data_IF_670552993792
#
_entry.id   IF_670552993792
#
_cell.length_a   1.000
_cell.length_b   1.000
_cell.length_c   1.000
_cell.angle_alpha   90.00
_cell.angle_beta   90.00
_cell.angle_gamma   90.00
#
_symmetry.space_group_name_H-M   'P 1'
#
loop_
_entity.id
_entity.type
_entity.pdbx_description
1 polymer ?
#
# COMPACT_ATOMS: atom_id res chain seq x y z
N UNK A 1 -18.87 -1.44 -13.14
CA UNK A 1 -19.56 -1.07 -12.29
C UNK A 1 -20.55 -0.15 -12.65
N UNK A 2 -21.77 -0.21 -11.63
CA UNK A 2 -23.23 0.35 -12.10
C UNK A 2 -22.82 1.79 -12.73
N UNK A 3 -23.28 2.74 -13.71
CA UNK A 3 -23.43 3.58 -14.31
C UNK A 3 -25.01 3.77 -13.46
N UNK A 4 -25.17 3.63 -12.90
CA UNK A 4 -26.55 3.74 -11.64
C UNK A 4 -26.96 5.56 -11.28
N UNK A 5 -27.74 5.82 -11.24
CA UNK A 5 -27.88 7.09 -10.44
C UNK A 5 -27.75 6.69 -9.19
N UNK A 6 -27.06 7.06 -8.62
CA UNK A 6 -26.88 6.78 -6.93
C UNK A 6 -28.11 7.54 -6.16
N UNK A 7 -29.13 6.75 -5.68
CA UNK A 7 -30.29 7.10 -5.44
C UNK A 7 -29.49 7.61 -3.85
N UNK A 8 -29.46 8.86 -3.44
CA UNK A 8 -28.78 8.96 -1.54
C UNK A 8 -29.62 8.43 -0.55
N UNK A 9 -29.37 7.18 -0.27
CA UNK A 9 -29.58 6.73 0.85
C UNK A 9 -28.94 7.30 1.94
N UNK A 10 -29.46 8.57 2.80
CA UNK A 10 -29.16 8.95 4.01
C UNK A 10 -28.76 7.97 5.00
N UNK A 11 -27.50 7.46 4.63
CA UNK A 11 -26.50 6.79 5.51
C UNK A 11 -25.63 7.79 5.88
N UNK A 12 -25.69 8.04 7.27
CA UNK A 12 -24.21 8.83 8.17
C UNK A 12 -23.03 8.66 7.69
N UNK A 13 -22.77 8.18 6.41
CA UNK A 13 -21.47 8.10 6.41
C UNK A 13 -20.69 9.42 5.59
N UNK A 14 -19.49 9.60 6.41
CA UNK A 14 -18.48 10.74 5.30
C UNK A 14 -18.40 9.82 3.74
N UNK A 15 -18.91 10.56 2.72
CA UNK A 15 -18.41 10.47 1.44
C UNK A 15 -16.69 10.76 0.66
N UNK A 16 -15.75 10.38 0.57
CA UNK A 16 -14.62 11.32 0.60
C UNK A 16 -13.95 10.38 -0.50
N UNK A 17 -14.04 11.38 -1.70
CA UNK A 17 -14.04 11.24 -3.09
C UNK A 17 -12.38 11.56 -3.47
N UNK A 18 -11.75 10.89 -2.39
CA UNK A 18 -9.89 11.24 -3.05
C UNK A 18 -9.16 9.44 -3.03
N UNK A 19 -8.86 8.59 -2.33
CA UNK A 19 -8.85 7.51 -2.10
C UNK A 19 -9.57 6.61 -0.74
N UNK A 20 -9.91 5.19 -0.81
CA UNK A 20 -10.08 4.22 -0.07
C UNK A 20 -8.68 3.11 0.45
N UNK A 21 -8.53 3.29 1.46
CA UNK A 21 -7.66 2.29 2.11
C UNK A 21 -8.22 0.36 2.24
N UNK A 22 -7.74 -0.01 1.07
CA UNK A 22 -7.94 -1.49 1.50
C UNK A 22 -6.54 -2.27 1.32
N UNK A 23 -6.82 -3.19 2.61
CA UNK A 23 -5.33 -4.19 2.88
C UNK A 23 -4.58 -3.04 2.89
N UNK A 24 -4.43 -2.61 3.27
CA UNK A 24 -3.17 -1.28 3.38
C UNK A 24 -2.46 -0.73 2.15
N UNK A 25 -3.14 -1.20 1.26
CA UNK A 25 -2.65 -0.04 -0.21
C UNK A 25 -4.48 1.00 -0.61
N UNK A 26 -3.64 2.03 -1.02
CA UNK A 26 -4.74 3.20 -1.32
C UNK A 26 -5.36 3.00 -2.66
N UNK A 27 -6.25 2.92 -2.77
CA UNK A 27 -6.95 2.65 -4.22
C UNK A 27 -8.17 4.13 -4.66
N UNK A 28 -7.98 4.65 -5.54
CA UNK A 28 -9.01 5.68 -5.91
C UNK A 28 -8.76 6.25 -7.23
N UNK A 29 -9.43 7.17 -7.50
CA UNK A 29 -10.37 7.84 -8.71
C UNK A 29 -8.99 8.92 -9.02
N UNK A 30 -8.29 9.09 -8.57
CA UNK A 30 -6.46 9.85 -8.58
C UNK A 30 -5.41 8.59 -8.28
N UNK A 31 -5.38 7.99 -9.38
CA UNK A 31 -4.85 6.79 -9.73
C UNK A 31 -3.17 7.07 -8.94
N UNK A 32 -2.77 8.38 -9.44
CA UNK A 32 -1.22 8.81 -9.17
C UNK A 32 -1.01 9.61 -7.77
N UNK A 33 -1.46 10.26 -7.06
CA UNK A 33 -1.99 10.35 -5.93
C UNK A 33 -2.03 9.28 -4.48
N UNK A 34 -2.95 8.18 -5.24
CA UNK A 34 -3.13 7.09 -4.22
C UNK A 34 -1.80 6.28 -4.15
N UNK A 35 -1.17 6.62 -5.58
CA UNK A 35 0.24 5.71 -5.59
C UNK A 35 1.33 5.88 -5.07
N UNK A 36 1.73 7.34 -4.58
CA UNK A 36 2.31 8.14 -4.16
C UNK A 36 2.38 8.10 -2.71
N UNK A 37 1.09 7.85 -2.16
CA UNK A 37 0.90 7.56 -0.69
C UNK A 37 1.42 6.20 -0.26
N UNK A 38 0.84 5.13 -1.41
CA UNK A 38 0.92 4.01 -0.77
C UNK A 38 2.69 3.74 -1.08
N UNK A 39 3.26 4.33 -1.97
CA UNK A 39 4.83 3.86 -1.68
C UNK A 39 5.40 4.96 -0.71
N UNK A 40 5.02 5.95 -0.29
CA UNK A 40 5.48 6.55 0.89
C UNK A 40 5.22 5.72 1.97
N UNK A 41 4.58 5.14 2.43
CA UNK A 41 4.04 4.33 3.01
C UNK A 41 4.47 2.86 3.31
N UNK A 42 5.43 2.43 1.91
CA UNK A 42 6.03 1.21 1.81
C UNK A 42 7.38 1.69 2.40
N UNK A 43 8.29 2.65 1.76
CA UNK A 43 9.38 3.18 2.44
C UNK A 43 9.43 3.56 3.56
N UNK A 44 8.49 3.98 4.23
CA UNK A 44 8.53 4.00 5.85
C UNK A 44 8.68 2.52 6.45
N UNK A 45 8.07 1.83 5.85
CA UNK A 45 8.10 0.47 6.38
C UNK A 45 9.32 -0.20 5.97
N UNK A 46 9.98 -0.52 5.18
CA UNK A 46 11.18 -0.59 4.84
C UNK A 46 12.04 -0.13 5.73
N UNK A 47 12.14 1.32 5.86
CA UNK A 47 13.05 2.17 6.49
C UNK A 47 13.11 1.37 8.16
N UNK A 48 12.05 1.01 8.94
CA UNK A 48 11.78 0.54 9.93
C UNK A 48 12.13 -0.72 10.35
N UNK A 49 12.09 -1.39 9.03
CA UNK A 49 12.61 -3.01 9.19
C UNK A 49 14.05 -2.93 8.80
N UNK A 50 14.64 -2.17 8.40
CA UNK A 50 16.11 -1.60 8.36
C UNK A 50 16.96 -1.18 9.74
N UNK A 51 16.22 -0.25 10.11
CA UNK A 51 16.77 0.47 11.77
C UNK A 51 16.57 -0.53 12.24
N UNK A 52 15.47 -1.68 12.36
CA UNK A 52 14.97 -2.52 13.83
C UNK A 52 16.35 -3.83 13.54
N UNK A 53 16.35 -4.14 12.41
CA UNK A 53 17.18 -5.48 11.91
C UNK A 53 19.05 -4.88 12.27
N UNK A 54 19.06 -3.39 11.46
CA UNK A 54 20.37 -2.76 11.82
C UNK A 54 21.29 -2.87 13.12
N UNK A 55 19.89 -2.82 14.45
CA UNK A 55 20.51 -2.24 15.34
C UNK A 55 21.01 -3.56 16.06
N UNK A 56 20.56 -4.84 15.98
CA UNK A 56 20.29 -6.25 16.33
C UNK A 56 21.98 -7.09 15.93
N UNK A 57 23.11 -6.12 14.76
CA UNK A 57 24.22 -6.62 14.63
C UNK A 57 24.11 -7.99 13.90
N UNK A 58 23.57 -7.94 12.93
CA UNK A 58 23.94 -9.43 12.50
C UNK A 58 24.80 -9.56 11.50
N UNK A 59 25.46 -10.82 11.41
CA UNK A 59 26.22 -11.11 10.15
C UNK A 59 25.63 -10.91 8.73
N UNK A 60 26.62 -11.25 7.78
CA UNK A 60 26.16 -10.35 6.65
C UNK A 60 25.01 -11.51 6.19
N UNK A 61 25.04 -12.83 6.06
CA UNK A 61 24.33 -14.10 5.83
C UNK A 61 22.96 -13.39 6.61
N UNK A 62 22.77 -12.67 7.51
CA UNK A 62 21.56 -12.26 8.25
C UNK A 62 20.52 -11.64 7.70
N UNK A 63 21.70 -10.17 7.83
CA UNK A 63 21.32 -9.55 6.63
C UNK A 63 20.74 -9.65 5.38
N UNK A 64 20.90 -10.32 4.42
CA UNK A 64 20.66 -10.52 2.65
C UNK A 64 19.44 -11.48 3.34
N UNK A 65 19.44 -12.49 4.23
CA UNK A 65 18.33 -13.31 4.87
C UNK A 65 17.15 -12.14 5.14
N UNK A 66 17.13 -11.18 5.80
CA UNK A 66 16.15 -9.95 5.99
C UNK A 66 15.83 -9.51 4.88
N UNK A 67 16.95 -8.59 3.87
CA UNK A 67 16.41 -8.79 2.70
C UNK A 67 15.74 -9.22 1.57
N UNK A 68 15.77 -10.70 1.46
CA UNK A 68 15.09 -11.61 0.57
C UNK A 68 13.64 -11.71 1.48
N UNK A 69 13.21 -11.75 2.48
CA UNK A 69 12.16 -11.98 3.05
C UNK A 69 11.38 -11.45 3.74
N UNK A 70 11.89 -10.87 4.31
CA UNK A 70 11.18 -9.55 4.49
C UNK A 70 11.05 -8.23 3.57
N UNK A 71 11.90 -7.50 3.11
CA UNK A 71 11.93 -6.67 1.99
C UNK A 71 11.30 -7.10 0.85
N UNK A 72 11.24 -8.04 0.45
CA UNK A 72 11.04 -8.56 -1.25
C UNK A 72 9.58 -8.74 -0.98
N UNK A 73 8.86 -9.60 0.11
CA UNK A 73 7.64 -9.30 0.32
C UNK A 73 6.89 -8.11 0.76
N UNK A 74 6.93 -7.08 1.00
CA UNK A 74 6.72 -5.65 1.20
C UNK A 74 6.46 -5.39 -0.23
N UNK A 75 7.52 -5.30 -1.05
CA UNK A 75 7.31 -4.92 -2.55
C UNK A 75 6.82 -5.93 -3.37
N UNK A 76 6.82 -7.07 -3.62
CA UNK A 76 5.85 -7.69 -4.21
C UNK A 76 4.43 -8.06 -3.90
N UNK A 77 3.96 -7.51 -2.89
CA UNK A 77 3.04 -7.11 -2.32
C UNK A 77 1.93 -6.23 -2.90
N UNK A 78 2.95 -5.39 -2.51
CA UNK A 78 2.28 -3.34 -3.39
C UNK A 78 2.45 -3.49 -4.79
N UNK A 79 3.55 -4.63 -5.86
CA UNK A 79 3.76 -4.64 -7.34
C UNK A 79 2.51 -5.41 -7.66
N UNK A 80 2.16 -6.27 -6.64
CA UNK A 80 0.99 -6.94 -7.23
C UNK A 80 -0.71 -6.49 -7.03
N UNK A 81 -0.62 -5.10 -6.99
CA UNK A 81 -1.73 -4.43 -6.73
C UNK A 81 -2.14 -4.02 -8.80
N UNK A 82 -2.96 -4.85 -8.86
CA UNK A 82 -3.73 -4.01 -10.25
C UNK A 82 -4.31 -3.38 -10.49
N UNK A 83 -4.48 -2.18 -11.56
CA UNK A 83 -5.35 -1.52 -11.71
C UNK A 83 -6.61 -1.90 -11.92
N UNK A 84 -7.67 -1.38 -11.52
CA UNK A 84 -9.31 -1.90 -11.72
C UNK A 84 -9.66 -1.49 -13.05
N UNK A 85 -9.78 -2.40 -14.24
CA UNK A 85 -10.09 -1.51 -15.60
C UNK A 85 -11.00 -0.96 -15.64
N UNK A 86 -10.74 0.32 -16.19
CA UNK A 86 -12.05 0.93 -16.81
C UNK A 86 -12.49 0.72 -17.77
N UNK A 87 -14.21 0.30 -17.43
CA UNK A 87 -15.51 0.14 -17.86
C UNK A 87 -15.77 1.08 -19.12
#
# INVERSE_FOLDING_TARGET
MYIGEVERAEVGLRVENKYIKVLGVHLGVKSREARDETWTGVINKIRAICTTWKARKLKLKGKVTVVNSLLFSVCVYVMNVIEMPEW
#
